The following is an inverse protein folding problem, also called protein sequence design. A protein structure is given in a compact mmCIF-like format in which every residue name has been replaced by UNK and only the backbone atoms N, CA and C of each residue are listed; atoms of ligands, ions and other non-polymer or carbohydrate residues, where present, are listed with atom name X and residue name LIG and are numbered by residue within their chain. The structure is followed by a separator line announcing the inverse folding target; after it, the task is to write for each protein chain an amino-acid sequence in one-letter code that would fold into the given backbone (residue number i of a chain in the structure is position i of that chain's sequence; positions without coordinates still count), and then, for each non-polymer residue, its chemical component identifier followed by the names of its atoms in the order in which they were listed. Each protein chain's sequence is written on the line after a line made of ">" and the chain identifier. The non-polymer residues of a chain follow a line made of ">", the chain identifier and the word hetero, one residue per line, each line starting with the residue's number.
data_IF_877757885781
#
_entry.id   IF_877757885781
#
_cell.length_a   1.000
_cell.length_b   1.000
_cell.length_c   1.000
_cell.angle_alpha   90.00
_cell.angle_beta   90.00
_cell.angle_gamma   90.00
#
_symmetry.space_group_name_H-M   'P 1'
#
loop_
_entity.id
_entity.type
_entity.pdbx_description
1 polymer ?
#
# COMPACT_ATOMS: atom_id res chain seq x y z
N UNK A 1 -24.59 -17.79 -9.85
CA UNK A 1 -22.92 -17.43 -9.85
C UNK A 1 -22.61 -17.44 -8.37
N UNK A 2 -21.48 -18.00 -7.80
CA UNK A 2 -20.83 -17.79 -6.54
C UNK A 2 -20.93 -16.22 -6.17
N UNK A 3 -21.46 -15.34 -5.16
CA UNK A 3 -21.29 -14.35 -4.75
C UNK A 3 -19.89 -13.62 -4.24
N UNK A 4 -19.18 -12.55 -4.63
CA UNK A 4 -17.84 -12.12 -4.19
C UNK A 4 -18.14 -11.95 -3.03
N UNK A 5 -17.69 -12.26 -2.18
CA UNK A 5 -16.97 -12.28 -0.32
C UNK A 5 -15.32 -11.63 -0.13
N UNK A 6 -15.69 -10.39 -0.68
CA UNK A 6 -14.74 -9.26 -0.13
C UNK A 6 -13.53 -8.94 0.99
N UNK A 7 -14.50 -10.05 1.78
CA UNK A 7 -14.62 -9.78 3.21
C UNK A 7 -13.46 -10.92 3.39
N UNK A 8 -13.57 -11.71 3.23
CA UNK A 8 -12.74 -13.60 3.37
C UNK A 8 -11.22 -12.77 2.24
N UNK A 9 -11.32 -12.45 1.15
CA UNK A 9 -10.39 -12.24 0.35
C UNK A 9 -9.60 -10.81 0.70
N UNK A 10 -9.77 -10.48 0.98
CA UNK A 10 -9.07 -8.72 1.89
C UNK A 10 -8.28 -9.48 2.66
N UNK A 11 -9.11 -9.69 3.77
CA UNK A 11 -8.30 -10.11 4.86
C UNK A 11 -6.91 -11.49 4.36
N UNK A 12 -7.20 -12.77 3.72
CA UNK A 12 -6.24 -13.37 3.26
C UNK A 12 -4.97 -12.72 2.20
N UNK A 13 -5.26 -11.53 1.59
CA UNK A 13 -4.42 -10.84 1.08
C UNK A 13 -3.24 -9.91 1.79
N UNK A 14 -4.25 -9.21 2.65
CA UNK A 14 -3.29 -8.43 3.89
C UNK A 14 -2.20 -9.25 4.88
N UNK A 15 -3.04 -10.43 5.48
CA UNK A 15 -2.36 -11.41 6.15
C UNK A 15 -1.14 -11.86 5.53
N UNK A 16 -1.49 -12.32 3.67
CA UNK A 16 0.14 -12.87 2.83
C UNK A 16 1.07 -11.82 2.89
N UNK A 17 0.70 -10.34 2.65
CA UNK A 17 1.28 -9.25 1.98
C UNK A 17 2.42 -9.05 3.60
N UNK A 18 1.95 -8.59 4.70
CA UNK A 18 2.26 -8.78 5.68
C UNK A 18 3.65 -10.01 6.05
N UNK A 19 2.75 -11.16 6.57
CA UNK A 19 3.87 -12.04 6.41
C UNK A 19 5.12 -12.99 5.74
N UNK A 20 4.98 -11.81 3.84
CA UNK A 20 5.91 -11.94 3.06
C UNK A 20 6.78 -10.35 3.23
N UNK A 21 6.12 -9.83 4.11
CA UNK A 21 7.01 -8.34 3.56
C UNK A 21 7.00 -7.72 2.86
N UNK A 22 5.77 -8.05 1.89
CA UNK A 22 5.38 -7.85 -0.19
C UNK A 22 5.58 -6.61 -0.56
N UNK A 23 5.61 -5.32 0.78
CA UNK A 23 6.16 -3.92 0.70
C UNK A 23 7.08 -3.09 1.12
N UNK A 24 8.09 -4.31 1.92
CA UNK A 24 9.22 -3.73 2.51
C UNK A 24 9.85 -3.42 1.17
N UNK A 25 11.00 -2.29 1.09
CA UNK A 25 11.85 -1.79 0.68
C UNK A 25 13.20 -2.51 0.94
N UNK A 26 13.98 -2.48 -0.13
CA UNK A 26 15.63 -3.56 -0.06
C UNK A 26 16.31 -2.82 -0.17
N UNK A 27 17.48 -3.42 0.27
CA UNK A 27 19.01 -3.05 -0.22
C UNK A 27 19.70 -2.94 -0.74
N UNK A 28 18.69 -2.95 -2.33
CA UNK A 28 19.06 -3.01 -3.30
C UNK A 28 19.23 -1.43 -4.55
N UNK A 29 20.82 -1.54 -4.57
CA UNK A 29 21.08 -0.40 -5.17
C UNK A 29 21.21 -0.29 -6.64
N UNK A 30 20.94 -2.13 -7.43
CA UNK A 30 20.47 -1.94 -8.69
C UNK A 30 19.65 -1.50 -9.32
N UNK A 31 18.22 -1.63 -8.55
CA UNK A 31 17.49 -0.89 -9.02
C UNK A 31 16.68 0.44 -8.83
N UNK A 32 15.93 1.27 -10.01
CA UNK A 32 15.64 2.25 -9.58
C UNK A 32 14.71 2.89 -8.23
N UNK A 33 15.21 3.78 -7.45
CA UNK A 33 14.54 4.24 -6.32
C UNK A 33 13.01 5.14 -6.41
N UNK A 34 12.26 4.75 -5.81
CA UNK A 34 10.87 5.51 -5.60
C UNK A 34 10.58 5.96 -4.12
N UNK A 35 10.12 6.92 -3.69
CA UNK A 35 10.24 7.13 -2.08
C UNK A 35 8.92 7.48 -2.19
N UNK A 36 7.50 6.79 -1.92
CA UNK A 36 5.72 7.51 -2.18
C UNK A 36 5.67 7.78 -0.63
N UNK A 37 5.94 9.75 -0.31
CA UNK A 37 5.44 10.23 0.81
C UNK A 37 4.25 10.70 0.78
N UNK A 38 3.26 10.41 1.61
CA UNK A 38 2.10 11.52 2.24
C UNK A 38 2.59 12.00 3.64
N UNK A 39 2.25 13.06 4.23
CA UNK A 39 1.92 14.15 5.38
C UNK A 39 1.05 12.42 6.06
N UNK A 40 1.72 12.32 7.26
CA UNK A 40 0.84 11.33 8.51
C UNK A 40 -0.14 12.11 8.88
N UNK A 41 -1.21 11.63 9.38
CA UNK A 41 -2.23 11.84 9.58
C UNK A 41 -2.14 12.60 11.27
N UNK A 42 -2.46 13.51 11.59
CA UNK A 42 -2.74 13.85 12.78
C UNK A 42 -3.75 13.03 13.97
N UNK A 43 -3.30 12.56 14.77
CA UNK A 43 -3.95 11.77 15.40
C UNK A 43 -5.64 12.17 16.31
N UNK A 44 -6.58 13.09 15.53
CA UNK A 44 -7.59 13.46 16.21
C UNK A 44 -8.87 13.35 16.93
N UNK A 45 -8.46 11.50 16.72
CA UNK A 45 -9.12 11.01 17.61
C UNK A 45 -10.78 10.24 16.80
N UNK A 46 -11.57 10.81 15.88
CA UNK A 46 -12.52 10.17 14.59
C UNK A 46 -12.02 9.30 13.73
N UNK A 47 -10.95 9.01 13.76
CA UNK A 47 -10.38 7.75 12.51
C UNK A 47 -9.92 8.54 11.76
N UNK A 48 -10.10 8.21 10.22
CA UNK A 48 -9.64 8.28 8.76
C UNK A 48 -11.38 9.01 8.26
N UNK A 49 -10.93 9.85 8.25
CA UNK A 49 -12.18 10.54 7.42
C UNK A 49 -11.97 10.38 5.68
N UNK A 50 -12.97 10.49 4.71
CA UNK A 50 -12.81 10.41 3.60
C UNK A 50 -11.44 11.20 2.69
N UNK A 51 -11.31 12.25 2.91
CA UNK A 51 -9.65 13.00 2.40
C UNK A 51 -8.84 12.05 2.50
N UNK A 52 -8.59 11.49 4.03
CA UNK A 52 -7.40 11.06 3.97
C UNK A 52 -7.67 9.48 3.44
N UNK A 53 -8.43 8.78 2.80
CA UNK A 53 -8.62 7.30 1.75
C UNK A 53 -8.13 8.18 0.83
N UNK A 54 -8.64 9.45 0.00
CA UNK A 54 -8.37 9.96 -1.26
C UNK A 54 -6.56 9.82 -1.41
N UNK A 55 -6.53 10.81 -0.08
CA UNK A 55 -4.93 10.94 -0.47
C UNK A 55 -4.07 9.81 -0.67
N UNK A 56 -4.15 8.58 0.17
CA UNK A 56 -3.63 7.54 0.91
C UNK A 56 -3.80 6.23 -0.44
N UNK A 57 -4.95 6.37 -1.12
CA UNK A 57 -5.09 5.36 -2.32
C UNK A 57 -4.27 5.49 -3.56
N UNK A 58 -4.20 7.28 -3.68
CA UNK A 58 -3.75 8.14 -4.74
C UNK A 58 -2.19 7.72 -4.75
N UNK A 59 -1.48 7.86 -3.94
CA UNK A 59 0.19 7.07 -3.58
C UNK A 59 0.04 5.94 -3.53
N UNK A 60 -0.89 4.72 -2.97
CA UNK A 60 -0.80 3.56 -3.15
C UNK A 60 -0.75 2.62 -4.22
N UNK A 61 -1.78 3.47 -5.11
CA UNK A 61 -1.79 3.12 -6.84
C UNK A 61 -0.08 3.39 -7.57
N UNK A 62 -0.17 4.28 -7.05
CA UNK A 62 1.50 5.27 -7.81
C UNK A 62 2.68 4.45 -6.95
N UNK A 63 2.70 4.06 -5.95
CA UNK A 63 3.93 2.67 -5.39
C UNK A 63 3.57 1.59 -5.88
N UNK A 64 2.47 1.39 -6.31
CA UNK A 64 1.98 -0.52 -6.69
C UNK A 64 2.68 -0.40 -8.11
N UNK A 65 1.78 0.61 -8.97
CA UNK A 65 2.40 0.50 -10.11
C UNK A 65 4.30 0.86 -10.31
N UNK A 66 4.22 1.39 -9.78
CA UNK A 66 5.94 1.81 -9.79
C UNK A 66 7.22 0.38 -9.29
N UNK A 67 6.26 -0.40 -8.31
CA UNK A 67 6.78 -1.98 -7.78
C UNK A 67 6.65 -2.40 -9.65
N UNK A 68 5.65 -2.91 -9.85
CA UNK A 68 5.10 -3.46 -11.22
C UNK A 68 6.03 -2.48 -12.36
N UNK A 69 6.77 -1.87 -12.17
CA UNK A 69 8.09 -0.93 -12.93
C UNK A 69 9.05 -2.05 -12.89
N UNK A 70 9.32 -2.28 -11.81
CA UNK A 70 10.66 -2.71 -11.06
C UNK A 70 11.32 -1.65 -10.49
N UNK A 71 10.54 -0.58 -9.84
CA UNK A 71 11.41 0.05 -8.95
C UNK A 71 11.21 -0.34 -7.20
N UNK A 72 12.70 -0.11 -7.14
CA UNK A 72 12.31 -0.30 -5.30
C UNK A 72 11.78 0.54 -4.70
N UNK A 73 10.47 0.32 -4.04
CA UNK A 73 9.65 1.44 -3.40
C UNK A 73 9.52 1.36 -1.89
N UNK A 74 9.99 2.96 -1.34
CA UNK A 74 9.46 2.99 0.09
C UNK A 74 8.28 3.62 -0.10
#
# INVERSE_FOLDING_TARGET
>A
MANYDFKTIEKKWQDRWEKEGTFRAIDDFSLPKFYGLIEFPYPSGAGMHVGHIKAYSGMEVICRKRRMQGYNVL
#
